data_IF_038981344522
#
_entry.id   IF_038981344522
#
_cell.length_a   1.000
_cell.length_b   1.000
_cell.length_c   1.000
_cell.angle_alpha   90.00
_cell.angle_beta   90.00
_cell.angle_gamma   90.00
#
_symmetry.space_group_name_H-M   'P 1'
#
loop_
_entity.id
_entity.type
_entity.pdbx_description
1 polymer ?
#
# COMPACT_ATOMS: atom_id res chain seq x y z
N UNK A 1 40.62 14.77 -4.69
CA UNK A 1 39.79 13.64 -3.85
C UNK A 1 39.50 12.43 -3.91
N UNK A 2 40.18 11.28 -3.13
CA UNK A 2 39.38 10.19 -3.15
C UNK A 2 37.87 9.72 -3.06
N UNK A 3 38.03 8.53 -3.78
CA UNK A 3 37.05 8.24 -3.90
C UNK A 3 36.87 6.79 -3.17
N UNK A 4 35.24 6.85 -2.45
CA UNK A 4 35.20 5.85 -1.75
C UNK A 4 35.25 4.53 -2.65
N UNK A 5 35.97 3.31 -2.17
CA UNK A 5 35.62 2.06 -2.49
C UNK A 5 34.25 1.19 -1.88
N UNK A 6 33.60 0.88 -3.50
CA UNK A 6 32.61 0.10 -3.24
C UNK A 6 32.44 -1.04 -2.92
N UNK A 7 31.93 -2.43 -1.82
CA UNK A 7 32.18 -3.83 -1.19
C UNK A 7 30.46 -3.85 -2.03
N UNK A 8 30.47 -4.17 -3.10
CA UNK A 8 29.06 -4.58 -3.53
C UNK A 8 28.57 -5.67 -3.16
N UNK A 9 28.93 -6.66 -2.46
CA UNK A 9 28.16 -7.57 -1.71
C UNK A 9 27.83 -7.49 -0.37
N UNK A 10 28.85 -6.83 0.23
CA UNK A 10 28.45 -6.12 1.67
C UNK A 10 26.99 -5.26 1.59
N UNK A 11 27.13 -4.39 0.90
CA UNK A 11 26.00 -3.29 0.12
C UNK A 11 24.24 -4.41 0.23
N UNK A 12 24.45 -5.38 -0.55
CA UNK A 12 23.86 -6.38 -1.00
C UNK A 12 23.20 -6.75 0.42
N UNK A 13 24.29 -7.70 0.90
CA UNK A 13 23.67 -8.22 2.34
C UNK A 13 23.01 -7.13 3.15
N UNK A 14 23.76 -5.80 3.47
CA UNK A 14 22.89 -4.83 4.53
C UNK A 14 21.37 -4.39 3.86
N UNK A 15 21.40 -4.45 2.55
CA UNK A 15 20.03 -4.26 1.85
C UNK A 15 19.04 -5.55 2.39
N UNK A 16 19.52 -6.22 1.62
CA UNK A 16 18.78 -7.77 2.02
C UNK A 16 18.31 -7.82 3.88
N UNK A 17 19.43 -7.56 4.66
CA UNK A 17 18.65 -7.90 6.10
C UNK A 17 18.67 -6.72 7.14
N UNK A 18 18.96 -5.28 6.20
CA UNK A 18 19.03 -4.25 7.65
C UNK A 18 17.71 -3.17 6.89
N UNK A 19 17.46 -2.94 5.76
CA UNK A 19 16.72 -2.25 5.21
C UNK A 19 15.14 -2.36 5.58
N UNK A 20 14.80 -3.24 5.41
CA UNK A 20 13.57 -3.94 5.79
C UNK A 20 13.35 -4.46 6.68
N UNK A 21 12.52 -4.25 7.66
CA UNK A 21 12.19 -5.08 8.81
C UNK A 21 11.03 -5.73 8.93
N UNK A 22 10.31 -5.98 7.56
CA UNK A 22 8.96 -6.87 7.36
C UNK A 22 9.03 -7.94 5.76
N UNK A 23 9.64 -9.10 6.22
CA UNK A 23 10.20 -9.87 4.79
C UNK A 23 8.64 -9.75 3.79
N UNK A 24 7.42 -9.81 4.36
CA UNK A 24 6.01 -9.68 3.03
C UNK A 24 6.34 -8.69 2.44
N UNK A 25 6.91 -7.65 2.43
CA UNK A 25 7.03 -6.29 1.78
C UNK A 25 7.79 -7.16 -0.01
N UNK A 26 8.72 -8.08 0.18
CA UNK A 26 9.02 -8.43 -0.91
C UNK A 26 7.77 -8.77 -2.18
N UNK A 27 6.51 -8.88 -1.60
CA UNK A 27 5.69 -9.06 -3.20
C UNK A 27 5.26 -7.95 -3.25
N UNK A 28 5.04 -7.31 -2.56
CA UNK A 28 4.86 -5.38 -2.64
C UNK A 28 5.86 -4.93 -3.42
N UNK A 29 7.10 -4.68 -3.54
CA UNK A 29 7.89 -4.57 -4.26
C UNK A 29 7.89 -4.71 -5.64
N UNK A 30 7.75 -6.13 -5.51
CA UNK A 30 7.89 -6.95 -7.30
C UNK A 30 6.33 -6.50 -8.20
N UNK A 31 5.19 -6.39 -7.15
CA UNK A 31 4.01 -6.17 -8.30
C UNK A 31 3.86 -4.69 -7.84
N UNK A 32 4.54 -3.58 -7.27
CA UNK A 32 4.90 -2.00 -7.78
C UNK A 32 6.11 -2.19 -8.86
N UNK A 33 6.83 -2.89 -9.30
CA UNK A 33 7.76 -2.83 -10.41
C UNK A 33 7.02 -3.53 -11.66
N UNK A 34 6.25 -4.23 -11.42
CA UNK A 34 5.28 -4.63 -12.23
C UNK A 34 4.62 -4.17 -12.94
N UNK A 35 3.76 -3.49 -12.06
CA UNK A 35 2.85 -2.06 -12.40
C UNK A 35 3.31 -0.93 -13.13
N UNK A 36 5.15 -0.93 -12.79
CA UNK A 36 5.68 0.65 -13.26
C UNK A 36 5.95 0.25 -14.68
N UNK A 37 6.30 -1.40 -14.95
CA UNK A 37 6.47 -1.83 -16.25
C UNK A 37 5.30 -1.93 -17.11
N UNK A 38 4.40 -1.87 -16.71
CA UNK A 38 2.66 -1.79 -17.93
C UNK A 38 2.43 -0.61 -17.58
N UNK A 39 2.74 0.69 -16.36
CA UNK A 39 2.73 1.86 -16.97
C UNK A 39 3.41 2.23 -18.69
N UNK A 40 4.22 1.77 -18.05
CA UNK A 40 5.57 2.45 -19.42
C UNK A 40 4.97 2.01 -20.40
N UNK A 41 4.29 0.99 -20.89
CA UNK A 41 4.00 0.14 -22.15
C UNK A 41 2.59 1.14 -22.16
N UNK A 42 1.82 1.37 -21.10
CA UNK A 42 0.60 2.02 -21.30
C UNK A 42 1.14 3.79 -21.95
N UNK A 43 2.02 3.96 -21.65
CA UNK A 43 2.41 5.44 -21.72
C UNK A 43 2.79 5.24 -23.15
N UNK A 44 3.35 4.33 -24.00
CA UNK A 44 3.48 3.75 -25.50
C UNK A 44 2.26 3.27 -26.01
N UNK A 45 1.40 2.96 -25.33
CA UNK A 45 0.09 2.82 -26.08
C UNK A 45 -0.67 3.95 -26.75
N UNK A 46 -0.51 4.86 -26.19
CA UNK A 46 -1.56 6.28 -26.40
C UNK A 46 -0.74 6.71 -27.93
N UNK A 47 0.51 6.10 -27.99
CA UNK A 47 1.08 6.48 -29.82
C UNK A 47 1.21 5.29 -30.58
N UNK A 48 0.97 4.19 -29.75
CA UNK A 48 1.09 3.08 -30.88
C UNK A 48 0.10 1.66 -30.51
N UNK A 49 -0.17 1.84 -31.72
CA UNK A 49 -1.84 1.18 -31.39
C UNK A 49 -1.26 -0.56 -31.74
N UNK A 50 -0.75 -0.87 -31.88
CA UNK A 50 0.03 -2.23 -31.84
C UNK A 50 0.20 -2.74 -30.41
N UNK A 51 -0.03 -1.97 -29.30
CA UNK A 51 0.09 -2.63 -27.74
C UNK A 51 -1.22 -3.08 -27.84
N UNK A 52 -1.05 -4.47 -27.10
CA UNK A 52 -2.31 -4.61 -26.40
C UNK A 52 -2.46 -3.83 -25.11
N UNK A 53 -3.87 -3.88 -24.52
CA UNK A 53 -3.82 -2.94 -23.42
C UNK A 53 -4.77 -3.82 -22.40
N UNK A 54 -4.88 -5.53 -22.53
CA UNK A 54 -5.34 -6.35 -21.39
C UNK A 54 -4.25 -6.56 -20.59
N UNK A 55 -3.77 -5.28 -20.01
CA UNK A 55 -2.68 -5.36 -18.98
C UNK A 55 -2.55 -6.17 -17.34
N UNK A 56 -2.17 -6.76 -17.20
CA UNK A 56 -2.32 -7.87 -15.94
C UNK A 56 -0.87 -8.07 -15.02
N UNK A 57 -0.72 -8.40 -14.21
CA UNK A 57 -0.02 -8.95 -13.32
C UNK A 57 -0.45 -10.63 -12.67
N UNK A 58 0.60 -11.40 -13.36
CA UNK A 58 0.29 -12.72 -12.68
C UNK A 58 0.82 -13.28 -11.32
N UNK A 59 0.63 -14.20 -10.46
CA UNK A 59 0.86 -14.57 -9.47
C UNK A 59 0.17 -16.34 -10.01
N UNK A 60 2.11 -17.10 -9.78
CA UNK A 60 1.78 -18.03 -10.07
C UNK A 60 2.57 -18.60 -9.37
N UNK A 61 2.37 -19.86 -7.96
CA UNK A 61 2.64 -20.26 -7.39
C UNK A 61 2.36 -21.92 -7.56
N UNK A 62 3.80 -22.59 -7.15
CA UNK A 62 3.84 -24.19 -7.38
C UNK A 62 4.58 -24.60 -6.10
N UNK A 63 3.77 -25.39 -5.20
CA UNK A 63 3.71 -25.43 -4.02
C UNK A 63 4.95 -26.62 -4.21
N UNK A 64 5.10 -27.68 -5.29
CA UNK A 64 5.99 -28.73 -5.36
C UNK A 64 7.65 -28.08 -6.00
N UNK A 65 7.67 -27.15 -6.51
CA UNK A 65 9.24 -26.85 -6.74
C UNK A 65 9.54 -25.66 -5.71
N UNK A 66 8.20 -25.05 -4.98
CA UNK A 66 8.57 -24.26 -3.65
C UNK A 66 8.76 -22.91 -4.74
N UNK A 67 8.21 -22.53 -5.64
CA UNK A 67 8.41 -21.36 -6.58
C UNK A 67 7.15 -20.09 -6.17
N UNK A 68 7.55 -18.90 -6.14
CA UNK A 68 6.34 -18.02 -7.13
C UNK A 68 7.39 -17.09 -7.84
N UNK A 69 6.17 -16.95 -8.72
CA UNK A 69 6.47 -15.96 -10.14
C UNK A 69 5.30 -14.80 -9.83
N UNK A 70 5.63 -13.80 -10.32
CA UNK A 70 5.42 -12.61 -10.56
C UNK A 70 5.45 -12.10 -11.67
N UNK A 71 4.59 -12.08 -12.64
CA UNK A 71 4.53 -12.26 -14.48
C UNK A 71 3.42 -11.05 -14.63
N UNK A 72 4.27 -9.51 -15.05
CA UNK A 72 3.53 -8.73 -15.80
C UNK A 72 3.76 -8.85 -17.49
N UNK A 73 2.91 -8.21 -17.95
CA UNK A 73 2.84 -8.10 -19.42
C UNK A 73 2.95 -6.65 -19.79
N UNK A 74 4.09 -5.87 -19.50
CA UNK A 74 4.49 -4.63 -19.32
C UNK A 74 5.44 -4.50 -20.15
N UNK A 75 6.21 -3.67 -20.78
CA UNK A 75 7.08 -3.17 -21.57
C UNK A 75 8.64 -3.79 -21.82
N UNK A 76 8.71 -4.80 -20.94
CA UNK A 76 9.93 -5.91 -20.86
C UNK A 76 11.34 -5.13 -20.84
N UNK A 77 12.51 -5.80 -20.74
CA UNK A 77 13.50 -5.41 -20.69
C UNK A 77 14.79 -5.81 -21.81
N UNK A 78 15.29 -5.25 -22.38
CA UNK A 78 16.41 -6.22 -23.14
C UNK A 78 18.07 -6.65 -22.38
N UNK A 79 18.86 -6.85 -22.58
CA UNK A 79 19.85 -7.99 -22.19
C UNK A 79 20.33 -6.88 -21.51
N UNK A 80 21.02 -5.23 -22.13
CA UNK A 80 21.51 -4.39 -21.44
C UNK A 80 20.81 -3.61 -20.23
N UNK A 81 19.81 -3.25 -20.64
CA UNK A 81 18.53 -3.05 -19.44
C UNK A 81 18.28 -3.78 -18.33
N UNK A 82 18.77 -5.39 -18.35
CA UNK A 82 19.14 -6.62 -17.07
C UNK A 82 19.54 -6.00 -16.32
N UNK A 83 21.35 -6.15 -17.62
CA UNK A 83 22.43 -5.55 -16.88
C UNK A 83 22.13 -4.43 -15.96
N UNK A 84 21.75 -3.20 -16.57
CA UNK A 84 21.46 -1.94 -15.80
C UNK A 84 20.71 -1.81 -14.72
N UNK A 85 19.48 -2.46 -14.74
CA UNK A 85 18.23 -2.32 -13.58
C UNK A 85 18.48 -3.49 -12.87
N UNK A 86 19.05 -4.07 -12.81
CA UNK A 86 19.48 -5.41 -11.90
C UNK A 86 20.62 -6.02 -11.55
N UNK A 87 21.53 -5.25 -12.15
CA UNK A 87 23.02 -5.91 -12.31
C UNK A 87 23.80 -4.59 -11.29
N UNK A 88 22.97 -3.25 -11.35
CA UNK A 88 23.77 -2.28 -10.68
C UNK A 88 22.78 -1.63 -9.65
N UNK A 89 23.30 -1.37 -8.58
CA UNK A 89 21.97 -1.88 -7.33
C UNK A 89 22.06 0.07 -7.83
N UNK A 90 21.18 0.60 -6.77
CA UNK A 90 20.45 1.44 -6.56
C UNK A 90 20.23 2.32 -8.06
N UNK A 91 20.09 2.14 -9.08
CA UNK A 91 19.90 2.00 -10.64
C UNK A 91 18.52 2.08 -10.76
N UNK A 92 17.52 3.16 -11.00
CA UNK A 92 16.19 3.19 -11.46
C UNK A 92 15.62 3.13 -12.54
N UNK A 93 15.11 2.16 -13.63
CA UNK A 93 14.93 2.60 -15.18
C UNK A 93 13.73 3.54 -14.69
N UNK A 94 12.80 3.16 -13.55
CA UNK A 94 11.73 3.87 -13.17
C UNK A 94 11.99 5.74 -13.45
N UNK A 95 12.78 5.92 -12.21
CA UNK A 95 13.54 7.12 -12.12
C UNK A 95 14.32 7.97 -13.72
N UNK A 96 14.79 6.86 -14.40
CA UNK A 96 15.16 7.48 -15.66
C UNK A 96 14.21 7.80 -16.58
N UNK A 97 13.26 7.29 -16.63
CA UNK A 97 12.04 7.59 -17.60
C UNK A 97 11.30 8.69 -16.84
N UNK A 98 11.07 8.76 -15.98
CA UNK A 98 10.44 10.02 -15.00
C UNK A 98 11.00 11.22 -15.81
N UNK A 99 12.21 11.16 -15.68
CA UNK A 99 13.35 11.84 -15.88
C UNK A 99 13.27 12.47 -17.35
N UNK A 100 12.83 11.66 -18.96
CA UNK A 100 13.01 11.50 -19.90
C UNK A 100 11.68 12.34 -20.45
N UNK A 101 10.39 12.33 -19.80
CA UNK A 101 9.47 12.27 -20.28
C UNK A 101 8.83 13.28 -19.03
N UNK A 102 8.23 14.71 -20.21
CA UNK A 102 7.99 16.10 -19.52
C UNK A 102 6.75 15.53 -18.37
N UNK A 103 5.92 14.63 -19.02
CA UNK A 103 4.69 14.13 -17.66
C UNK A 103 4.81 13.95 -16.55
N UNK A 104 4.15 14.10 -15.94
CA UNK A 104 3.56 13.76 -14.49
C UNK A 104 2.99 12.07 -14.48
N UNK A 105 3.72 11.19 -14.38
CA UNK A 105 3.86 9.50 -14.64
C UNK A 105 3.58 9.34 -13.26
N UNK A 106 2.64 8.76 -12.35
CA UNK A 106 2.62 8.38 -11.05
C UNK A 106 3.09 7.19 -10.61
N UNK A 107 4.28 7.23 -11.22
CA UNK A 107 5.10 5.81 -11.01
C UNK A 107 5.62 5.47 -9.99
N UNK A 108 5.92 4.18 -9.44
CA UNK A 108 6.05 3.93 -7.97
C UNK A 108 7.32 3.25 -7.69
N UNK A 109 7.86 2.99 -7.95
CA UNK A 109 9.61 2.74 -8.15
C UNK A 109 10.59 3.64 -8.27
N UNK A 110 10.87 4.77 -7.17
CA UNK A 110 12.30 5.48 -7.38
C UNK A 110 13.33 5.48 -7.06
N UNK A 111 13.82 4.02 -6.53
CA UNK A 111 14.96 3.62 -5.81
C UNK A 111 16.11 2.84 -6.16
N UNK A 112 15.32 1.52 -7.06
CA UNK A 112 16.22 0.65 -7.66
C UNK A 112 16.58 -0.30 -6.69
N UNK A 113 16.15 -0.05 -5.73
CA UNK A 113 16.32 -0.96 -4.83
C UNK A 113 15.13 -2.60 -3.93
N UNK A 114 14.36 -1.91 -4.50
CA UNK A 114 12.73 -2.83 -4.32
C UNK A 114 13.29 -4.14 -4.84
N UNK A 115 13.41 -4.23 -5.46
CA UNK A 115 13.56 -6.16 -5.94
C UNK A 115 14.71 -6.34 -5.66
N UNK A 116 15.43 -6.19 -4.91
CA UNK A 116 16.39 -7.08 -4.32
C UNK A 116 15.89 -7.55 -2.58
N UNK A 117 14.10 -7.00 -2.59
CA UNK A 117 13.48 -7.29 -1.61
C UNK A 117 13.43 -9.31 -1.72
N UNK A 118 13.30 -9.61 -2.94
CA UNK A 118 13.01 -10.89 -3.34
C UNK A 118 14.46 -12.14 -2.53
N UNK A 119 15.60 -11.90 -2.30
CA UNK A 119 16.42 -12.58 -1.68
C UNK A 119 16.61 -12.29 -0.30
N UNK A 120 15.21 -11.54 0.44
CA UNK A 120 14.52 -11.92 1.48
C UNK A 120 14.10 -13.52 2.00
N UNK A 121 13.13 -13.78 0.93
CA UNK A 121 12.60 -14.85 0.54
C UNK A 121 12.93 -16.01 -0.06
N UNK A 122 13.93 -15.64 -1.19
CA UNK A 122 14.26 -16.94 -2.12
C UNK A 122 16.04 -16.72 -2.14
N UNK A 123 16.12 -18.29 -2.05
CA UNK A 123 17.66 -19.20 -2.26
C UNK A 123 17.90 -18.49 -3.99
N UNK A 124 17.65 -18.47 -4.95
CA UNK A 124 17.94 -17.74 -5.88
C UNK A 124 16.42 -17.02 -6.93
N UNK A 125 17.06 -16.38 -7.70
CA UNK A 125 16.17 -15.51 -8.19
C UNK A 125 15.92 -15.49 -9.93
N UNK A 126 15.49 -15.95 -10.86
CA UNK A 126 15.17 -15.40 -12.29
C UNK A 126 14.43 -14.27 -12.55
N UNK A 127 14.63 -13.61 -13.19
CA UNK A 127 13.88 -12.79 -14.22
C UNK A 127 14.21 -12.85 -15.63
N UNK A 128 12.92 -13.43 -16.24
CA UNK A 128 12.83 -13.64 -17.53
C UNK A 128 12.31 -12.47 -18.48
N UNK A 129 12.65 -11.69 -19.34
CA UNK A 129 12.14 -10.26 -19.90
C UNK A 129 12.22 -10.84 -21.58
N UNK A 130 11.44 -10.25 -22.44
CA UNK A 130 11.09 -9.66 -23.69
C UNK A 130 10.78 -8.34 -23.78
N UNK A 131 11.32 -7.75 -24.41
CA UNK A 131 11.35 -6.09 -24.50
C UNK A 131 10.03 -5.86 -25.67
N UNK A 132 9.21 -4.60 -25.69
CA UNK A 132 8.32 -4.22 -26.29
C UNK A 132 9.20 -3.90 -27.95
N UNK A 133 8.81 -4.33 -28.65
CA UNK A 133 9.67 -4.21 -29.73
C UNK A 133 11.02 -5.22 -30.61
N UNK A 134 11.25 -5.91 -29.43
CA UNK A 134 12.35 -7.04 -29.74
C UNK A 134 11.97 -8.32 -29.60
N UNK A 135 12.68 -9.29 -30.74
CA UNK A 135 12.56 -10.58 -30.94
C UNK A 135 13.02 -11.87 -29.77
N UNK A 136 14.49 -11.15 -29.32
CA UNK A 136 15.10 -12.18 -28.80
C UNK A 136 14.76 -11.32 -27.15
N UNK A 137 14.25 -12.76 -26.27
CA UNK A 137 14.38 -12.59 -24.73
C UNK A 137 15.79 -12.96 -24.17
N UNK A 138 15.66 -12.69 -22.47
CA UNK A 138 16.72 -12.76 -21.98
C UNK A 138 16.44 -13.09 -20.65
N UNK A 139 17.29 -14.08 -19.68
CA UNK A 139 17.40 -14.24 -18.46
C UNK A 139 18.29 -13.92 -17.60
N UNK A 140 18.14 -13.19 -16.60
CA UNK A 140 18.93 -12.71 -15.75
C UNK A 140 18.62 -14.09 -14.41
N UNK A 141 19.83 -14.33 -13.83
CA UNK A 141 19.61 -15.23 -12.58
C UNK A 141 20.90 -14.85 -11.96
N UNK A 142 20.39 -15.01 -10.37
CA UNK A 142 21.66 -14.68 -9.33
C UNK A 142 21.06 -15.89 -7.72
N UNK A 143 21.87 -15.82 -7.48
CA UNK A 143 21.40 -17.07 -6.09
C UNK A 143 22.00 -15.66 -5.12
N UNK A 144 21.93 -14.56 -5.36
CA UNK A 144 22.19 -12.97 -4.25
C UNK A 144 23.73 -12.48 -4.47
N UNK A 145 24.44 -12.62 -3.29
CA UNK A 145 25.82 -12.14 -3.31
C UNK A 145 26.47 -12.78 -4.09
N UNK A 146 26.41 -13.60 -4.75
CA UNK A 146 27.47 -14.69 -5.36
C UNK A 146 27.45 -13.60 -6.73
N UNK A 147 27.02 -12.89 -7.49
CA UNK A 147 26.74 -12.57 -8.75
C UNK A 147 25.74 -12.59 -9.94
N UNK A 148 25.36 -12.68 -10.48
CA UNK A 148 24.34 -13.17 -11.53
C UNK A 148 24.70 -13.31 -13.29
N UNK A 149 24.28 -14.28 -14.08
CA UNK A 149 24.19 -14.10 -15.23
C UNK A 149 23.00 -13.89 -15.90
N UNK A 150 23.17 -12.94 -17.49
CA UNK A 150 22.51 -13.16 -18.54
C UNK A 150 22.95 -13.80 -19.47
N UNK A 151 21.70 -14.67 -19.81
CA UNK A 151 21.48 -15.95 -21.40
C UNK A 151 19.98 -15.19 -21.90
N UNK A 152 20.50 -15.63 -23.48
CA UNK A 152 19.00 -15.75 -24.07
C UNK A 152 18.55 -16.76 -23.23
N UNK A 153 17.22 -16.58 -23.58
CA UNK A 153 15.91 -17.14 -23.35
C UNK A 153 14.58 -17.50 -24.38
N UNK A 154 13.74 -17.94 -23.92
CA UNK A 154 12.85 -18.76 -24.64
C UNK A 154 11.31 -18.05 -24.16
N UNK A 155 11.25 -17.18 -24.21
CA UNK A 155 9.46 -15.86 -24.37
C UNK A 155 9.01 -15.22 -25.24
N UNK A 156 7.44 -15.62 -25.39
CA UNK A 156 7.05 -14.86 -26.94
C UNK A 156 6.22 -14.00 -26.49
N UNK A 157 5.80 -13.58 -25.01
CA UNK A 157 5.30 -12.71 -25.06
C UNK A 157 5.59 -11.73 -24.57
N UNK A 158 4.87 -10.24 -24.79
CA UNK A 158 5.99 -9.11 -23.95
C UNK A 158 6.09 -8.93 -22.63
N UNK A 159 7.39 -8.48 -21.69
CA UNK A 159 6.77 -8.16 -20.46
C UNK A 159 8.03 -9.45 -19.55
N UNK A 160 7.45 -9.10 -18.41
CA UNK A 160 8.51 -9.58 -17.21
C UNK A 160 8.33 -10.61 -16.40
N UNK A 161 8.67 -11.84 -16.43
CA UNK A 161 8.32 -13.23 -15.91
C UNK A 161 9.36 -13.05 -14.49
N UNK A 162 9.55 -12.56 -13.00
CA UNK A 162 10.59 -13.06 -11.71
C UNK A 162 10.15 -13.76 -10.96
N UNK A 163 10.60 -14.98 -11.26
CA UNK A 163 10.53 -16.50 -10.45
C UNK A 163 11.71 -16.67 -9.43
N UNK A 164 11.04 -16.83 -8.36
CA UNK A 164 11.24 -17.23 -7.09
C UNK A 164 11.34 -18.32 -6.55
N UNK A 165 12.84 -18.95 -5.98
CA UNK A 165 13.16 -20.34 -5.46
C UNK A 165 12.99 -19.74 -4.26
N UNK A 166 12.01 -20.14 -3.35
CA UNK A 166 11.72 -19.85 -2.15
C UNK A 166 13.16 -20.63 -1.06
N UNK A 167 13.80 -19.82 0.06
CA UNK A 167 13.92 -20.62 1.46
C UNK A 167 13.63 -21.51 1.77
N UNK A 168 14.31 -22.53 1.91
CA UNK A 168 13.76 -23.63 3.13
C UNK A 168 13.41 -22.91 4.48
N UNK A 169 12.55 -23.73 4.95
CA UNK A 169 11.82 -23.07 5.85
C UNK A 169 13.14 -23.58 7.65
N UNK A 170 12.79 -22.46 8.51
CA UNK A 170 13.56 -22.61 9.59
C UNK A 170 12.56 -22.71 10.75
N UNK A 171 13.13 -22.41 12.21
CA UNK A 171 12.78 -22.30 13.24
C UNK A 171 11.76 -20.98 13.44
N UNK A 172 11.98 -20.00 12.78
CA UNK A 172 11.55 -18.69 12.79
C UNK A 172 10.75 -18.00 12.19
N UNK A 173 10.44 -18.56 10.54
CA UNK A 173 10.28 -18.69 9.18
C UNK A 173 9.37 -19.38 8.40
N UNK A 174 8.27 -19.64 7.98
CA UNK A 174 7.76 -20.25 6.77
C UNK A 174 7.45 -20.27 5.48
N UNK A 175 8.34 -20.08 4.67
CA UNK A 175 8.77 -19.57 3.29
C UNK A 175 7.38 -20.20 2.38
N UNK A 176 7.09 -21.43 2.65
CA UNK A 176 6.32 -22.12 2.05
C UNK A 176 5.00 -21.70 1.75
N UNK A 177 4.90 -20.89 2.57
CA UNK A 177 3.27 -19.87 2.93
C UNK A 177 3.46 -19.16 2.04
N UNK A 178 4.04 -18.68 1.40
CA UNK A 178 4.62 -17.62 0.00
C UNK A 178 3.85 -18.72 -1.53
N UNK A 179 3.74 -20.03 -1.46
CA UNK A 179 2.81 -20.73 -2.17
C UNK A 179 1.81 -21.21 -1.75
N UNK A 180 0.72 -20.62 -1.00
CA UNK A 180 -0.48 -20.62 -0.34
C UNK A 180 -1.77 -19.32 -1.31
N UNK A 181 -2.50 -19.82 -1.80
CA UNK A 181 -3.64 -18.68 -2.33
C UNK A 181 -3.94 -17.71 -1.36
N UNK A 182 -4.55 -18.92 -0.04
CA UNK A 182 -5.21 -17.69 1.37
C UNK A 182 -3.75 -16.83 1.55
N UNK A 183 -2.73 -16.93 1.79
CA UNK A 183 -1.60 -15.84 2.28
C UNK A 183 -1.41 -15.13 1.46
N UNK A 184 -1.24 -15.76 -0.05
CA UNK A 184 -0.66 -14.64 -1.16
C UNK A 184 -1.98 -13.23 -1.58
N UNK A 185 -3.16 -14.04 -1.55
CA UNK A 185 -4.34 -12.86 -1.59
C UNK A 185 -4.53 -12.17 -0.07
N UNK A 186 -4.14 -12.66 1.00
CA UNK A 186 -4.01 -11.39 2.13
C UNK A 186 -2.91 -10.59 2.02
N UNK A 187 -1.59 -11.19 1.38
CA UNK A 187 -0.39 -10.00 1.18
C UNK A 187 -0.90 -8.82 0.05
N UNK A 188 -1.21 -9.38 -1.36
CA UNK A 188 -1.74 -8.44 -2.61
C UNK A 188 -3.19 -7.50 -1.50
N UNK A 189 -3.92 -7.78 -0.56
CA UNK A 189 -5.27 -7.11 0.08
C UNK A 189 -4.85 -6.22 0.77
N UNK A 190 -3.30 -6.79 1.76
CA UNK A 190 -2.60 -5.30 2.58
C UNK A 190 -1.22 -4.56 1.76
N UNK A 191 -1.13 -4.94 0.87
CA UNK A 191 0.16 -3.69 0.29
C UNK A 191 -0.14 -3.49 -0.95
N UNK A 192 -1.02 -4.43 -1.69
CA UNK A 192 -1.50 -3.90 -3.19
C UNK A 192 -2.66 -4.01 -3.74
N UNK A 193 -3.72 -3.90 -2.73
CA UNK A 193 -4.97 -3.78 -2.87
C UNK A 193 -5.43 -3.03 -4.45
N UNK A 194 -4.73 -1.44 -4.06
CA UNK A 194 -5.36 -0.55 -4.89
C UNK A 194 -4.32 -0.58 -6.31
N UNK A 195 -3.25 -1.25 -6.29
CA UNK A 195 -2.77 -1.05 -7.73
C UNK A 195 -3.57 -1.52 -8.74
N UNK A 196 -3.63 -0.39 -9.96
CA UNK A 196 -4.91 -0.15 -11.27
C UNK A 196 -4.64 -1.36 -11.88
N UNK A 197 -3.76 -2.40 -11.77
CA UNK A 197 -3.84 -3.49 -12.74
C UNK A 197 -4.30 -4.12 -12.20
N UNK A 198 -5.29 -5.42 -12.56
CA UNK A 198 -5.43 -6.35 -12.14
C UNK A 198 -4.73 -7.39 -11.42
N UNK A 199 -4.71 -8.13 -10.61
CA UNK A 199 -3.58 -9.08 -10.05
C UNK A 199 -4.12 -10.30 -9.91
N UNK A 200 -3.96 -11.64 -10.94
CA UNK A 200 -4.52 -12.28 -10.96
C UNK A 200 -4.11 -13.47 -10.89
N UNK A 201 -4.16 -14.55 -10.30
CA UNK A 201 -4.17 -16.21 -9.82
C UNK A 201 -4.77 -17.34 -10.28
N UNK A 202 -4.32 -18.22 -10.76
CA UNK A 202 -5.06 -19.39 -11.01
C UNK A 202 -4.47 -20.57 -10.36
N UNK A 203 -6.68 -20.41 -9.57
CA UNK A 203 -6.27 -21.29 -8.52
C UNK A 203 -7.18 -22.20 -8.78
N UNK A 204 -7.12 -23.95 -8.04
CA UNK A 204 -7.89 -24.79 -8.22
C UNK A 204 -8.60 -25.00 -7.52
N UNK A 205 -10.11 -25.33 -7.83
CA UNK A 205 -11.58 -25.41 -6.74
C UNK A 205 -12.05 -27.17 -7.46
N UNK A 206 -12.45 -27.50 -6.67
CA UNK A 206 -13.48 -29.24 -6.44
C UNK A 206 -14.66 -28.21 -6.44
N UNK A 207 -15.22 -29.03 -7.33
CA UNK A 207 -17.04 -29.21 -7.15
C UNK A 207 -17.51 -30.25 -7.65
N UNK A 208 -18.81 -30.66 -7.29
CA UNK A 208 -19.56 -32.57 -7.48
C UNK A 208 -19.73 -32.30 -9.20
N UNK A 209 -19.23 -33.25 -9.36
CA UNK A 209 -19.77 -33.33 -11.17
C UNK A 209 -21.34 -33.48 -11.40
N UNK A 210 -21.54 -33.02 -12.14
CA UNK A 210 -23.42 -33.24 -12.08
C UNK A 210 -23.84 -34.46 -12.41
N UNK A 211 -24.76 -34.98 -11.15
CA UNK A 211 -25.39 -36.56 -11.34
C UNK A 211 -24.53 -37.47 -10.79
N UNK A 212 -22.99 -37.15 -10.36
CA UNK A 212 -22.70 -37.67 -9.38
C UNK A 212 -21.92 -37.44 -8.47
N UNK A 213 -21.67 -38.20 -7.08
CA UNK A 213 -20.79 -38.08 -5.90
C UNK A 213 -19.34 -37.53 -5.72
N UNK A 214 -18.83 -38.09 -7.23
CA UNK A 214 -17.59 -37.74 -7.49
C UNK A 214 -17.15 -35.91 -7.23
N UNK A 215 -16.11 -35.97 -7.21
CA UNK A 215 -15.45 -34.03 -6.98
C UNK A 215 -14.58 -34.23 -8.46
N UNK A 216 -14.80 -33.05 -9.22
CA UNK A 216 -14.04 -32.80 -10.40
C UNK A 216 -13.49 -31.48 -9.68
N UNK A 217 -12.08 -31.37 -9.86
CA UNK A 217 -11.20 -30.41 -10.29
C UNK A 217 -11.18 -29.57 -11.33
N UNK A 218 -11.11 -28.13 -10.88
CA UNK A 218 -11.01 -27.48 -12.19
C UNK A 218 -10.34 -26.15 -11.37
N UNK A 219 -9.78 -25.28 -12.83
CA UNK A 219 -9.02 -24.35 -12.69
C UNK A 219 -9.92 -22.84 -12.59
N UNK A 220 -9.41 -21.80 -12.04
CA UNK A 220 -10.28 -20.71 -12.19
C UNK A 220 -9.56 -19.74 -12.33
N UNK A 221 -9.45 -18.34 -12.80
CA UNK A 221 -8.61 -17.15 -12.72
C UNK A 221 -9.28 -16.52 -12.02
N UNK A 222 -8.54 -16.22 -10.71
CA UNK A 222 -9.32 -15.02 -9.74
C UNK A 222 -8.60 -13.62 -9.40
N UNK A 223 -9.06 -12.37 -9.58
CA UNK A 223 -8.84 -11.40 -9.24
C UNK A 223 -8.83 -10.89 -8.04
N UNK A 224 -7.52 -10.87 -7.58
CA UNK A 224 -7.13 -10.38 -5.83
C UNK A 224 -6.85 -9.11 -5.50
N UNK A 225 -6.69 -8.28 -6.10
CA UNK A 225 -7.21 -6.64 -6.17
C UNK A 225 -8.10 -6.05 -6.53
N UNK A 226 -8.31 -5.05 -5.57
CA UNK A 226 -9.52 -4.30 -5.76
C UNK A 226 -9.67 -3.04 -7.15
N UNK A 227 -8.04 -2.64 -7.14
CA UNK A 227 -8.09 -1.68 -8.22
C UNK A 227 -7.94 -0.19 -8.17
N UNK A 228 -9.22 -0.07 -7.64
CA UNK A 228 -9.76 1.63 -7.49
C UNK A 228 -10.15 1.79 -5.52
N UNK A 229 -9.66 2.06 -5.51
CA UNK A 229 -9.87 3.35 -4.75
C UNK A 229 -11.09 3.76 -3.89
N UNK A 230 -11.51 3.66 -2.72
CA UNK A 230 -13.04 4.31 -2.85
C UNK A 230 -12.92 6.04 -2.43
N UNK A 231 -11.38 6.21 -1.66
CA UNK A 231 -11.18 7.63 -1.57
C UNK A 231 -10.83 8.50 -3.14
N UNK A 232 -10.54 7.83 -4.02
CA UNK A 232 -10.01 8.25 -5.24
C UNK A 232 -11.34 8.33 -6.60
N UNK A 233 -12.48 7.62 -5.62
CA UNK A 233 -13.63 7.76 -6.72
C UNK A 233 -14.82 9.46 -6.17
N UNK A 234 -15.37 10.20 -7.23
CA UNK A 234 -16.22 11.21 -6.73
C UNK A 234 -17.20 10.89 -5.61
N UNK A 235 -17.09 11.90 -4.72
CA UNK A 235 -17.93 11.85 -3.82
C UNK A 235 -19.58 11.54 -4.05
N UNK A 236 -20.06 12.20 -5.21
CA UNK A 236 -21.11 12.19 -5.83
C UNK A 236 -22.21 10.37 -6.38
N UNK A 237 -20.74 9.60 -6.51
CA UNK A 237 -20.99 8.63 -7.42
C UNK A 237 -20.70 7.37 -6.36
N UNK A 238 -20.31 7.73 -4.76
CA UNK A 238 -20.09 6.95 -3.22
C UNK A 238 -21.37 6.81 -2.54
N UNK A 239 -22.18 5.71 -2.74
CA UNK A 239 -23.27 5.57 -1.63
C UNK A 239 -23.02 5.94 -0.31
N UNK A 240 -23.93 5.76 0.64
CA UNK A 240 -23.61 6.01 2.10
C UNK A 240 -22.89 4.39 2.25
N UNK A 241 -23.93 3.62 2.00
CA UNK A 241 -23.51 2.34 2.26
C UNK A 241 -22.26 1.75 2.07
N UNK A 242 -21.70 2.13 0.72
CA UNK A 242 -20.29 1.85 0.35
C UNK A 242 -19.40 2.32 1.35
N UNK A 243 -19.68 3.47 1.66
CA UNK A 243 -18.53 4.20 2.65
C UNK A 243 -18.74 2.92 3.89
N UNK A 244 -19.42 2.93 4.75
CA UNK A 244 -20.09 1.99 5.77
C UNK A 244 -19.60 0.30 5.60
N UNK A 245 -19.50 -0.60 4.66
CA UNK A 245 -19.19 -1.14 4.26
C UNK A 245 -17.91 -1.45 3.79
N UNK A 246 -17.61 -0.16 3.53
CA UNK A 246 -15.45 -0.20 3.75
C UNK A 246 -14.81 0.10 4.66
N UNK A 247 -15.78 0.79 6.04
CA UNK A 247 -15.15 0.86 7.31
C UNK A 247 -15.27 -0.33 7.71
N UNK A 248 -16.41 -0.73 7.75
CA UNK A 248 -16.31 -2.32 8.93
C UNK A 248 -15.67 -3.24 8.53
N UNK A 249 -15.01 -3.26 6.87
CA UNK A 249 -14.16 -4.25 6.38
C UNK A 249 -12.97 -3.97 6.52
N UNK A 250 -12.41 -2.65 6.45
CA UNK A 250 -11.13 -2.25 6.61
C UNK A 250 -10.48 -2.20 8.27
N UNK A 251 -11.09 -1.82 9.24
CA UNK A 251 -11.39 -1.33 10.42
C UNK A 251 -11.68 -2.33 11.44
N UNK A 252 -12.05 -3.54 10.65
CA UNK A 252 -12.97 -4.34 11.52
C UNK A 252 -13.90 -4.29 12.48
N UNK A 253 -14.34 -3.42 12.17
CA UNK A 253 -15.84 -2.47 13.01
C UNK A 253 -17.06 -3.54 12.84
N UNK A 254 -17.82 -3.80 13.70
CA UNK A 254 -19.31 -4.19 13.87
C UNK A 254 -20.39 -3.04 12.82
N UNK A 255 -20.15 -1.73 13.59
CA UNK A 255 -21.37 -0.66 13.87
C UNK A 255 -21.04 0.14 12.46
N UNK A 256 -21.33 0.79 11.87
CA UNK A 256 -20.78 2.17 11.00
C UNK A 256 -20.74 3.07 11.63
N UNK A 257 -19.75 4.04 10.76
CA UNK A 257 -19.31 5.58 12.02
C UNK A 257 -19.98 6.09 11.70
N UNK A 258 -20.08 7.18 12.64
CA UNK A 258 -20.72 8.61 13.17
C UNK A 258 -20.95 9.43 12.08
N UNK A 259 -19.01 9.59 11.50
CA UNK A 259 -19.13 10.59 10.61
C UNK A 259 -18.14 9.98 9.30
N UNK A 260 -18.56 10.40 8.21
CA UNK A 260 -17.56 9.97 7.18
C UNK A 260 -17.12 11.74 6.86
N UNK A 261 -15.97 11.42 6.47
CA UNK A 261 -15.06 12.76 6.07
C UNK A 261 -13.90 12.46 4.88
N UNK A 262 -15.00 12.16 3.87
CA UNK A 262 -14.09 12.62 2.33
C UNK A 262 -13.12 13.78 1.54
N UNK A 263 -12.25 13.72 1.88
CA UNK A 263 -10.98 15.26 1.60
C UNK A 263 -10.37 14.65 0.27
N UNK A 264 -10.46 15.88 -0.64
CA UNK A 264 -9.38 15.67 -1.53
C UNK A 264 -9.00 17.36 -1.90
N UNK A 265 -7.43 17.28 -1.26
CA UNK A 265 -7.01 18.44 -0.91
C UNK A 265 -5.85 18.60 -2.42
N UNK A 266 -5.97 19.57 -2.70
CA UNK A 266 -4.93 20.42 -3.48
C UNK A 266 -4.73 21.42 -3.32
N UNK A 267 -3.22 21.98 -3.25
CA UNK A 267 -1.92 22.69 -3.02
C UNK A 267 -0.88 22.44 -2.65
N UNK A 268 -0.03 23.38 -1.68
CA UNK A 268 1.23 23.16 -1.83
C UNK A 268 1.99 21.22 -1.28
N UNK A 269 0.86 20.33 -1.36
CA UNK A 269 1.05 18.95 -1.14
C UNK A 269 -0.04 18.54 -1.52
N UNK A 270 -0.67 17.58 -2.70
CA UNK A 270 -1.68 17.19 -2.60
C UNK A 270 -2.02 15.45 -2.62
N UNK A 271 -3.10 15.36 -1.43
CA UNK A 271 -3.58 14.57 -1.06
C UNK A 271 -5.03 14.15 -0.57
N UNK A 272 -5.51 12.86 -0.69
CA UNK A 272 -6.91 12.55 -0.41
C UNK A 272 -7.08 11.68 0.86
N UNK A 273 -7.86 11.85 1.61
CA UNK A 273 -8.53 11.18 3.06
C UNK A 273 -9.61 11.15 3.27
N UNK A 274 -9.61 9.93 3.42
CA UNK A 274 -11.22 9.10 3.66
C UNK A 274 -10.81 9.14 5.08
N UNK A 275 -11.78 9.49 5.87
CA UNK A 275 -11.60 9.77 7.29
C UNK A 275 -12.93 8.99 8.49
N UNK A 276 -13.25 8.49 9.17
CA UNK A 276 -14.03 7.62 9.74
C UNK A 276 -14.17 8.27 11.46
N UNK A 277 -15.30 8.89 12.08
CA UNK A 277 -15.17 8.78 13.11
C UNK A 277 -16.29 8.06 14.17
N UNK A 278 -15.65 7.03 14.77
CA UNK A 278 -16.56 5.23 15.36
C UNK A 278 -17.47 5.57 16.06
N UNK A 279 -18.05 5.06 16.11
CA UNK A 279 -19.86 4.91 17.04
C UNK A 279 -19.51 4.45 18.47
N UNK A 280 -18.53 4.13 18.63
CA UNK A 280 -17.44 2.90 19.63
C UNK A 280 -16.20 3.38 20.20
N UNK A 281 -15.61 3.49 21.32
CA UNK A 281 -14.23 2.69 21.60
C UNK A 281 -14.46 1.42 21.73
N UNK A 282 -13.22 0.82 20.74
CA UNK A 282 -13.24 -0.68 21.01
C UNK A 282 -12.40 -0.71 21.87
N UNK A 283 -12.15 -1.91 22.61
CA UNK A 283 -11.52 -2.57 23.55
C UNK A 283 -10.41 -2.09 24.48
N UNK A 284 -9.31 -1.89 23.21
CA UNK A 284 -7.75 -1.88 23.13
C UNK A 284 -7.89 -0.09 23.97
N UNK A 285 -8.71 0.67 23.04
CA UNK A 285 -8.77 2.15 22.82
C UNK A 285 -8.38 2.67 24.16
N UNK A 286 -8.39 2.43 25.26
CA UNK A 286 -7.88 3.46 26.61
C UNK A 286 -6.86 2.11 27.22
N UNK A 287 -6.22 0.84 26.62
CA UNK A 287 -5.59 0.36 27.06
C UNK A 287 -4.39 1.38 26.30
N UNK A 288 -2.86 0.70 26.93
CA UNK A 288 -0.89 1.03 26.34
C UNK A 288 -0.86 0.11 24.81
N UNK A 289 -1.60 -0.84 24.65
CA UNK A 289 -1.29 -1.58 23.37
C UNK A 289 -2.16 -0.95 22.22
N UNK A 290 -2.96 0.22 22.37
CA UNK A 290 -3.83 1.13 21.37
C UNK A 290 -2.81 2.07 20.32
N UNK A 291 -2.87 1.68 19.54
CA UNK A 291 -1.65 2.42 18.35
C UNK A 291 -2.63 3.61 17.45
N UNK A 292 -2.59 4.83 18.00
CA UNK A 292 -3.33 5.68 16.98
C UNK A 292 -2.76 5.85 15.61
N UNK A 293 -3.62 6.16 14.60
CA UNK A 293 -2.73 6.55 13.46
C UNK A 293 -4.03 6.21 12.13
N UNK A 294 -3.53 6.89 11.04
CA UNK A 294 -4.17 6.55 9.54
C UNK A 294 -3.35 6.05 9.15
N UNK A 295 -3.94 5.20 8.31
CA UNK A 295 -2.77 4.35 7.17
C UNK A 295 -2.47 5.05 5.76
N UNK A 296 -1.21 5.39 5.90
CA UNK A 296 -1.02 5.90 5.10
C UNK A 296 -0.58 5.48 3.15
N UNK A 297 -1.12 5.50 2.27
CA UNK A 297 -0.29 4.99 0.97
C UNK A 297 -0.23 5.86 0.05
N UNK A 298 0.87 5.50 -1.00
CA UNK A 298 1.47 6.63 -1.93
C UNK A 298 1.05 5.86 -3.37
N UNK A 299 0.32 6.28 -4.33
CA UNK A 299 -0.15 5.72 -5.71
C UNK A 299 -0.73 4.46 -5.24
N UNK A 300 -1.37 4.01 -4.50
CA UNK A 300 -2.76 2.99 -4.24
C UNK A 300 -1.59 2.17 -3.34
N UNK A 301 -0.46 2.02 -3.09
CA UNK A 301 0.41 0.98 -2.62
C UNK A 301 0.64 1.56 -0.52
N UNK A 302 0.00 0.39 0.07
CA UNK A 302 0.08 1.15 1.40
C UNK A 302 1.87 1.02 1.63
N UNK A 303 2.06 1.82 2.45
CA UNK A 303 3.53 2.26 3.48
C UNK A 303 3.30 2.15 4.30
N UNK A 304 2.55 2.33 5.49
CA UNK A 304 2.45 2.26 6.75
C UNK A 304 0.74 1.97 7.13
N UNK A 305 0.55 0.95 7.67
CA UNK A 305 -0.83 0.92 8.10
C UNK A 305 -1.29 1.48 9.36
N UNK A 306 -0.29 2.40 10.12
CA UNK A 306 -0.54 2.84 11.36
C UNK A 306 0.37 4.43 11.30
N UNK A 307 0.24 5.66 10.64
CA UNK A 307 0.97 6.58 10.31
C UNK A 307 0.45 7.70 11.95
N UNK A 308 1.18 7.40 13.01
CA UNK A 308 1.16 8.25 14.36
C UNK A 308 0.73 9.65 13.86
N UNK A 309 1.77 10.44 12.80
CA UNK A 309 2.23 11.43 12.76
C UNK A 309 1.31 12.14 12.28
N UNK A 310 0.21 11.67 11.41
CA UNK A 310 -0.91 12.48 10.48
C UNK A 310 -2.12 12.30 11.98
N UNK A 311 -2.23 12.47 13.16
CA UNK A 311 -3.31 12.84 13.94
C UNK A 311 -3.22 13.49 14.82
N UNK A 312 -2.86 14.26 15.64
CA UNK A 312 -2.76 14.38 17.24
C UNK A 312 -3.31 13.65 18.14
N UNK A 313 -2.97 13.80 19.48
CA UNK A 313 -3.78 12.71 20.55
C UNK A 313 -4.57 12.78 20.94
N UNK A 314 -5.14 14.04 20.68
CA UNK A 314 -6.69 14.28 20.80
C UNK A 314 -7.70 13.69 20.05
N UNK A 315 -7.50 13.94 18.89
CA UNK A 315 -8.16 12.96 17.53
C UNK A 315 -7.45 11.25 17.39
N UNK A 316 -6.70 10.95 18.63
CA UNK A 316 -6.53 9.47 18.52
C UNK A 316 -8.16 8.27 17.86
N UNK A 317 -8.93 8.56 17.72
CA UNK A 317 -10.24 7.49 17.95
C UNK A 317 -10.49 7.82 16.02
N UNK A 318 -10.01 8.96 15.70
CA UNK A 318 -10.20 8.96 14.33
C UNK A 318 -9.45 7.86 13.34
N UNK A 319 -10.35 6.95 12.26
CA UNK A 319 -9.70 6.02 12.30
C UNK A 319 -9.80 6.57 10.43
N UNK A 320 -9.04 5.70 9.81
CA UNK A 320 -8.86 6.44 8.27
C UNK A 320 -7.80 6.23 6.96
N UNK A 321 -7.72 6.34 6.37
CA UNK A 321 -6.88 6.28 4.75
C UNK A 321 -6.39 7.84 4.38
N UNK A 322 -5.02 7.61 3.91
CA UNK A 322 -4.60 9.19 3.42
C UNK A 322 -3.78 8.24 1.94
N UNK A 323 -3.63 9.11 1.06
CA UNK A 323 -2.77 8.57 0.15
C UNK A 323 -2.86 10.31 -0.99
N UNK A 324 -1.38 10.03 -1.09
CA UNK A 324 -0.71 11.41 -1.70
C UNK A 324 0.68 10.61 -2.62
N UNK A 325 0.27 11.25 -3.59
CA UNK A 325 1.57 11.05 -4.62
C UNK A 325 2.85 11.93 -4.48
N UNK A 326 2.83 12.74 -3.20
CA UNK A 326 4.29 14.14 -3.48
C UNK A 326 4.96 13.80 -1.81
N UNK A 327 4.81 12.48 -1.70
CA UNK A 327 5.39 12.09 -0.51
C UNK A 327 6.81 11.48 -0.21
N UNK A 328 7.92 12.22 -0.12
CA UNK A 328 9.19 11.86 -0.08
C UNK A 328 9.28 10.81 0.97
N UNK A 329 9.62 9.33 0.08
CA UNK A 329 9.72 8.12 0.51
C UNK A 329 11.21 7.73 1.10
N UNK A 330 11.21 7.01 2.13
CA UNK A 330 13.11 6.40 2.24
C UNK A 330 12.86 5.54 1.18
N UNK A 331 14.08 4.77 1.64
CA UNK A 331 14.67 3.60 0.24
C UNK A 331 13.56 2.38 0.71
N UNK A 332 13.06 2.26 2.17
CA UNK A 332 12.21 1.10 2.36
C UNK A 332 10.70 1.33 2.39
N UNK A 333 10.77 2.88 2.01
CA UNK A 333 9.19 3.18 1.74
C UNK A 333 8.19 2.71 3.77
N UNK A 334 8.79 2.17 4.79
CA UNK A 334 8.57 2.02 5.74
C UNK A 334 8.86 2.94 6.56
N UNK A 335 9.42 3.96 6.86
CA UNK A 335 9.51 4.81 7.31
C UNK A 335 9.98 6.90 6.94
N UNK A 336 8.87 7.32 7.04
CA UNK A 336 8.59 8.43 6.47
C UNK A 336 9.47 9.81 7.50
N UNK A 337 10.85 9.65 6.60
CA UNK A 337 11.96 10.85 6.99
C UNK A 337 10.92 12.10 7.73
N UNK A 338 11.05 13.10 8.65
CA UNK A 338 10.68 14.55 9.40
C UNK A 338 10.48 15.14 7.91
N UNK A 339 9.21 14.72 7.06
CA UNK A 339 9.13 15.66 6.23
C UNK A 339 8.22 16.67 6.58
N UNK A 340 8.69 17.80 5.63
CA UNK A 340 7.39 18.91 5.69
C UNK A 340 6.03 18.83 5.12
N UNK A 341 6.10 17.98 4.26
CA UNK A 341 4.90 17.46 3.49
C UNK A 341 4.15 16.37 4.61
N UNK A 342 4.94 15.56 5.15
CA UNK A 342 3.85 14.77 6.39
C UNK A 342 3.25 15.97 7.25
N UNK A 343 3.78 16.65 7.71
CA UNK A 343 3.53 17.85 8.53
C UNK A 343 2.47 18.95 7.82
N UNK A 344 2.39 19.58 6.98
CA UNK A 344 1.55 19.81 6.02
C UNK A 344 -0.11 19.36 6.09
N UNK A 345 0.29 18.04 5.49
CA UNK A 345 -0.97 17.02 5.43
C UNK A 345 -1.64 16.74 7.08
N UNK A 346 -1.03 16.58 7.99
CA UNK A 346 -1.34 16.52 9.33
C UNK A 346 -1.76 17.74 9.46
N UNK A 347 -1.49 18.95 9.74
CA UNK A 347 -1.83 20.06 10.05
C UNK A 347 -3.54 20.44 9.48
N UNK A 348 -3.65 19.84 7.70
CA UNK A 348 -4.36 19.80 7.23
C UNK A 348 -5.77 18.77 7.75
N UNK A 349 -5.39 17.76 7.67
CA UNK A 349 -6.47 16.87 8.29
C UNK A 349 -7.16 17.42 9.49
N UNK A 350 -5.98 18.12 10.72
CA UNK A 350 -6.23 18.11 11.93
C UNK A 350 -7.47 18.83 12.22
N UNK A 351 -7.09 20.17 11.06
CA UNK A 351 -8.07 21.20 10.73
C UNK A 351 -9.33 21.12 10.27
N UNK A 352 -9.40 19.91 9.22
CA UNK A 352 -10.23 19.47 8.66
C UNK A 352 -11.69 18.44 9.48
N UNK A 353 -10.96 17.60 10.71
CA UNK A 353 -11.44 17.10 11.59
C UNK A 353 -12.04 18.42 12.42
N UNK A 354 -11.58 18.96 13.08
CA UNK A 354 -11.95 20.11 14.35
C UNK A 354 -13.33 20.76 13.49
N UNK A 355 -13.18 20.80 12.34
CA UNK A 355 -14.35 21.68 11.49
C UNK A 355 -15.53 20.72 11.59
N UNK A 356 -15.39 19.59 10.88
CA UNK A 356 -16.23 18.43 10.90
C UNK A 356 -16.88 18.08 11.93
N UNK A 357 -15.69 18.15 13.07
CA UNK A 357 -16.80 17.81 14.54
C UNK A 357 -17.33 19.02 15.15
N UNK A 358 -17.41 20.16 15.11
CA UNK A 358 -18.34 21.42 15.38
C UNK A 358 -19.26 21.69 13.82
N UNK A 359 -19.35 21.32 12.80
CA UNK A 359 -20.63 20.75 11.94
C UNK A 359 -21.30 19.86 12.70
N UNK A 360 -20.91 18.88 13.20
CA UNK A 360 -21.27 17.77 14.11
C UNK A 360 -22.29 17.92 15.11
N UNK A 361 -21.69 18.70 16.00
CA UNK A 361 -21.93 19.44 17.25
C UNK A 361 -23.48 20.27 16.84
N UNK A 362 -23.66 20.85 15.57
CA UNK A 362 -24.44 22.11 15.46
C UNK A 362 -25.38 21.25 14.71
N UNK A 363 -25.13 20.44 14.42
CA UNK A 363 -26.24 19.41 13.17
C UNK A 363 -26.35 18.59 12.94
N UNK A 364 -25.64 18.01 13.98
CA UNK A 364 -25.84 16.19 14.13
C UNK A 364 -25.68 16.10 15.86
N UNK A 365 -26.34 17.15 16.65
CA UNK A 365 -26.28 16.69 18.24
C UNK A 365 -26.20 15.47 18.67
N UNK A 366 -27.40 14.67 18.33
CA UNK A 366 -27.17 13.46 18.63
C UNK A 366 -25.97 12.27 18.55
N UNK A 367 -25.42 12.50 17.24
CA UNK A 367 -24.24 11.26 16.90
C UNK A 367 -22.98 11.98 17.75
N UNK A 368 -23.07 13.46 17.59
CA UNK A 368 -22.18 14.22 18.47
C UNK A 368 -22.00 14.22 19.99
N UNK A 369 -23.43 13.96 20.38
CA UNK A 369 -23.22 13.25 21.89
C UNK A 369 -23.09 11.69 22.19
N UNK A 370 -23.16 10.75 20.99
CA UNK A 370 -22.12 9.75 21.16
C UNK A 370 -21.07 9.45 20.76
N UNK A 371 -20.32 10.30 20.15
CA UNK A 371 -18.73 10.16 20.05
C UNK A 371 -18.28 10.86 21.03
N UNK A 372 -19.58 11.93 21.49
CA UNK A 372 -18.08 12.55 23.30
C UNK A 372 -18.22 11.22 24.02
N UNK A 373 -19.54 10.70 24.14
CA UNK A 373 -19.25 9.53 25.29
C UNK A 373 -18.13 8.61 24.94
N UNK A 374 -17.78 8.27 23.93
CA UNK A 374 -17.15 7.42 23.72
C UNK A 374 -15.59 8.03 23.72
N UNK A 375 -14.98 8.94 23.18
CA UNK A 375 -13.80 9.70 23.06
C UNK A 375 -13.92 11.16 24.05
N UNK A 376 -14.91 11.93 24.48
CA UNK A 376 -14.72 13.23 25.40
C UNK A 376 -13.33 13.34 25.76
N UNK A 377 -13.18 12.46 26.73
CA UNK A 377 -11.98 12.28 27.74
C UNK A 377 -10.64 12.46 26.60
N UNK A 378 -10.65 11.77 25.76
CA UNK A 378 -9.51 12.11 24.88
C UNK A 378 -9.43 13.56 24.24
N UNK A 379 -10.82 13.99 23.83
CA UNK A 379 -10.78 15.21 23.71
C UNK A 379 -9.90 16.53 24.77
N UNK A 380 -10.92 16.01 26.13
CA UNK A 380 -10.46 17.02 27.31
C UNK A 380 -9.16 17.01 27.72
N UNK A 381 -8.49 15.87 27.65
CA UNK A 381 -7.05 15.32 27.62
C UNK A 381 -6.15 16.35 26.91
N UNK A 382 -6.85 16.25 25.43
CA UNK A 382 -5.98 17.20 24.08
C UNK A 382 -6.04 18.95 24.68
N UNK A 383 -7.26 19.42 25.03
CA UNK A 383 -7.23 20.39 25.35
C UNK A 383 -6.35 21.16 26.82
N UNK A 384 -5.86 20.09 27.62
CA UNK A 384 -5.44 19.95 28.97
C UNK A 384 -3.66 19.99 28.48
N UNK A 385 -3.09 18.77 27.62
CA UNK A 385 -1.50 18.55 27.61
C UNK A 385 -1.26 19.37 26.83
N UNK A 386 0.06 19.59 26.90
CA UNK A 386 1.20 20.39 26.50
C UNK A 386 1.08 21.99 26.77
N UNK A 387 0.79 22.10 28.31
CA UNK A 387 0.35 23.52 28.95
C UNK A 387 -0.68 23.82 28.10
N UNK A 388 -1.64 23.19 27.29
CA UNK A 388 -3.11 23.71 26.86
C UNK A 388 -2.78 24.30 25.53
N UNK A 389 -1.55 23.96 24.89
CA UNK A 389 -1.24 24.77 23.49
C UNK A 389 -2.76 24.16 22.54
N UNK A 390 -3.26 23.74 22.82
CA UNK A 390 -4.69 22.97 21.58
C UNK A 390 -6.11 23.42 22.13
N UNK A 391 -5.73 24.44 23.26
CA UNK A 391 -6.77 24.53 24.50
C UNK A 391 -7.96 25.28 23.06
N UNK A 392 -7.63 26.62 22.56
CA UNK A 392 -8.38 27.84 21.91
C UNK A 392 -8.88 26.84 20.55
N UNK A 393 -8.42 25.67 20.04
CA UNK A 393 -8.90 24.75 19.59
C UNK A 393 -10.23 24.04 19.80
N UNK A 394 -9.61 23.59 20.91
CA UNK A 394 -10.98 22.39 21.36
C UNK A 394 -11.99 22.76 22.08
N UNK A 395 -11.44 24.01 22.87
CA UNK A 395 -12.96 24.37 24.22
C UNK A 395 -14.03 24.74 23.35
N UNK A 396 -14.44 24.78 22.35
CA UNK A 396 -15.72 24.94 21.56
C UNK A 396 -16.77 23.39 21.28
N UNK A 397 -15.50 22.16 21.71
CA UNK A 397 -16.04 21.26 21.07
C UNK A 397 -16.58 20.19 22.82
N UNK A 398 -16.13 20.72 23.64
CA UNK A 398 -16.22 20.24 25.18
C UNK A 398 -17.51 20.16 25.02
N UNK A 399 -17.92 19.08 26.35
CA UNK A 399 -19.27 19.41 26.50
C UNK A 399 -19.39 18.79 28.21
N UNK A 400 -19.64 18.85 28.79
CA UNK A 400 -19.41 19.21 30.62
C UNK A 400 -21.46 18.77 30.88
N UNK A 401 -21.62 18.06 32.36
CA UNK A 401 -22.57 18.31 32.50
C UNK A 401 -22.88 19.36 33.74
N UNK A 402 -24.51 19.79 33.21
CA UNK A 402 -24.50 20.80 34.46
C UNK A 402 -25.61 20.73 35.72
N UNK A 403 -25.43 21.11 36.53
CA UNK A 403 -26.52 21.00 37.82
C UNK A 403 -27.87 21.10 37.54
N UNK A 404 -28.06 21.64 36.33
CA UNK A 404 -29.03 22.02 36.49
C UNK A 404 -29.79 21.74 34.76
N UNK A 405 -29.35 20.95 34.35
CA UNK A 405 -30.13 20.37 32.94
C UNK A 405 -29.60 19.45 32.78
N UNK A 406 -30.33 18.46 32.18
CA UNK A 406 -29.91 17.33 32.19
C UNK A 406 -29.07 16.68 30.55
N UNK A 407 -29.35 17.87 29.83
CA UNK A 407 -28.75 17.31 28.92
C UNK A 407 -26.82 17.76 29.24
N UNK A 408 -26.11 17.13 28.13
CA UNK A 408 -24.52 17.97 27.93
C UNK A 408 -24.66 19.28 27.43
N UNK A 409 -23.47 20.30 27.31
CA UNK A 409 -23.84 21.84 27.23
C UNK A 409 -22.23 21.76 27.37
N UNK A 410 -22.26 22.76 25.84
CA UNK A 410 -21.01 23.63 25.88
C UNK A 410 -20.46 24.85 26.93
N UNK A 411 -19.64 25.49 26.97
CA UNK A 411 -19.20 26.79 27.57
C UNK A 411 -19.87 28.20 27.05
N UNK A 412 -20.36 27.55 25.63
CA UNK A 412 -20.84 29.13 25.14
C UNK A 412 -22.32 29.65 25.49
#
# INVERSE_FOLDING_TARGET
MKQFKTQSKRILDLMINSIYTNREIFLRELISNASDAIDKLHFKSLTDDKVDQDFKINLIADKKQRTLTVEDNGIGMTADELEKNLGTIAESGTLAFKNSEKEKTELIGQFGVGFYAAFMVAKKVEVTSLAYGEQQAYMWSSSGSAGYEIKPADKTSVGTSVKLYLKDNDDDYRYDEYTEEYYLRMLVKKYSDYIRYPIVMDVTRSRKKEGSDEQEEYTETVTLNSMVPLWKKQKSQIKEEEYNSFYEAKFHDYEAPLKVIHANMEGAVNYTALLFIPAHAGSEYYTKDYKKGLQLYCNGVLITDCCEDLVPDCYAFVKGVVDSSDLSLNISREVLQQDRQLKAIAGGIEKKITAELGKMLENERENYDKMFEAFGLTLKFGAYNNFGFKKDELKDLLLFRSSTRDKLITLK
#
